data_IF_873116027431
#
_entry.id   IF_873116027431
#
_cell.length_a   1.000
_cell.length_b   1.000
_cell.length_c   1.000
_cell.angle_alpha   90.00
_cell.angle_beta   90.00
_cell.angle_gamma   90.00
#
_symmetry.space_group_name_H-M   'P 1'
#
loop_
_entity.id
_entity.type
_entity.pdbx_description
1 polymer ?
#
# COMPACT_ATOMS: atom_id res chain seq x y z
N UNK A 1 10.45 20.99 -0.89
CA UNK A 1 9.52 20.37 -1.61
C UNK A 1 9.34 19.91 -3.21
N UNK A 2 10.46 21.05 -3.96
CA UNK A 2 10.31 21.56 -5.02
C UNK A 2 10.87 20.14 -6.19
N UNK A 3 11.11 18.74 -5.51
CA UNK A 3 11.46 17.38 -5.82
C UNK A 3 10.87 16.47 -6.62
N UNK A 4 9.38 16.48 -6.76
CA UNK A 4 8.77 15.43 -6.78
C UNK A 4 8.22 15.50 -8.40
N UNK A 5 9.35 15.67 -9.01
CA UNK A 5 9.35 15.78 -10.61
C UNK A 5 9.45 13.92 -11.13
N UNK A 6 8.45 13.76 -12.58
CA UNK A 6 8.04 12.22 -12.86
C UNK A 6 9.46 11.56 -13.51
N UNK A 7 10.68 12.32 -13.16
CA UNK A 7 11.88 10.95 -13.65
C UNK A 7 12.95 11.42 -12.79
N UNK A 8 12.76 11.91 -11.38
CA UNK A 8 14.12 11.33 -10.41
C UNK A 8 13.56 10.57 -9.26
N UNK A 9 14.81 9.63 -9.00
CA UNK A 9 14.75 8.56 -8.06
C UNK A 9 14.79 9.42 -6.75
N UNK A 10 13.92 9.17 -6.01
CA UNK A 10 14.05 10.10 -4.02
C UNK A 10 15.12 9.41 -3.79
N UNK A 11 15.84 10.03 -3.23
CA UNK A 11 17.32 9.73 -1.91
C UNK A 11 16.30 9.20 -0.84
N UNK A 12 16.88 8.26 0.08
CA UNK A 12 16.64 7.74 1.58
C UNK A 12 16.33 8.80 2.30
N UNK A 13 17.02 10.62 2.40
CA UNK A 13 16.65 11.06 3.01
C UNK A 13 15.54 12.09 2.71
N UNK A 14 14.91 12.25 1.29
CA UNK A 14 13.84 12.87 1.04
C UNK A 14 12.81 11.65 1.00
N UNK A 15 12.83 10.05 0.92
CA UNK A 15 11.95 9.63 1.57
C UNK A 15 11.48 9.59 2.90
N UNK A 16 12.46 9.94 3.44
CA UNK A 16 12.38 9.83 5.36
C UNK A 16 11.97 11.46 6.01
N UNK A 17 12.36 12.22 5.40
CA UNK A 17 11.40 13.50 5.34
C UNK A 17 10.12 13.61 4.88
N UNK A 18 10.04 13.35 3.81
CA UNK A 18 8.25 13.26 3.45
C UNK A 18 6.93 12.12 4.15
N UNK A 19 8.13 11.01 4.65
CA UNK A 19 7.55 10.36 6.05
C UNK A 19 7.24 11.15 7.35
N UNK A 20 7.92 12.02 7.55
CA UNK A 20 8.04 13.23 8.52
C UNK A 20 7.26 14.13 8.12
N UNK A 21 6.37 14.76 7.20
CA UNK A 21 5.36 15.52 6.78
C UNK A 21 4.49 16.01 7.66
N UNK A 22 4.26 17.32 7.83
CA UNK A 22 3.40 17.85 8.75
C UNK A 22 1.91 17.98 7.90
N UNK A 23 0.71 17.96 8.70
CA UNK A 23 -0.14 18.26 7.88
C UNK A 23 -0.37 19.52 6.44
N UNK A 24 0.45 19.99 6.42
CA UNK A 24 0.35 21.47 5.38
C UNK A 24 0.83 20.60 3.80
N UNK A 25 2.15 20.03 4.17
CA UNK A 25 3.37 19.64 3.54
C UNK A 25 2.71 17.97 3.02
N UNK A 26 1.93 17.05 4.12
CA UNK A 26 1.28 16.02 3.75
C UNK A 26 0.06 16.33 2.50
N UNK A 27 -0.77 17.70 2.96
CA UNK A 27 -1.57 17.80 1.70
C UNK A 27 -1.00 18.21 0.32
N UNK A 28 0.31 18.45 0.34
CA UNK A 28 0.57 19.38 -1.21
C UNK A 28 1.69 17.68 -1.56
N UNK A 29 1.89 16.98 -0.66
CA UNK A 29 2.20 15.24 -1.15
C UNK A 29 1.13 14.71 -2.00
N UNK A 30 -0.44 14.48 -1.42
CA UNK A 30 -1.40 14.27 -1.63
C UNK A 30 -1.86 15.04 -3.14
N UNK A 31 -1.68 15.89 -3.27
CA UNK A 31 -1.97 16.95 -4.31
C UNK A 31 -0.94 16.54 -5.75
N UNK A 32 -0.12 16.44 -5.51
CA UNK A 32 0.83 16.08 -6.33
C UNK A 32 1.17 14.20 -6.66
N UNK A 33 0.98 13.83 -6.06
CA UNK A 33 0.75 12.32 -6.22
C UNK A 33 -0.35 11.92 -7.03
N UNK A 34 -1.61 13.33 -6.85
CA UNK A 34 -2.78 12.99 -7.56
C UNK A 34 -2.58 13.27 -9.04
N UNK A 35 -2.01 14.48 -9.27
CA UNK A 35 -1.59 15.34 -10.18
C UNK A 35 -0.84 14.20 -11.33
N UNK A 36 0.36 13.54 -10.72
CA UNK A 36 0.79 12.54 -11.60
C UNK A 36 0.00 11.18 -11.86
N UNK A 37 -0.56 10.62 -10.89
CA UNK A 37 -1.39 9.48 -10.64
C UNK A 37 -2.50 10.00 -12.50
N UNK A 38 -2.89 11.63 -12.06
CA UNK A 38 -4.03 11.77 -13.12
C UNK A 38 -3.14 11.94 -14.88
N UNK A 39 -1.66 12.39 -14.92
CA UNK A 39 -1.24 12.60 -15.99
C UNK A 39 -0.66 11.01 -16.92
N UNK A 40 -0.41 10.38 -15.82
CA UNK A 40 0.11 9.16 -15.87
C UNK A 40 -0.63 7.37 -16.44
N UNK A 41 -2.06 7.43 -15.69
CA UNK A 41 -2.84 6.82 -14.92
C UNK A 41 -4.66 6.96 -15.48
N UNK A 42 -4.37 8.11 -15.50
CA UNK A 42 -5.78 9.18 -16.15
C UNK A 42 -6.60 9.04 -14.80
N UNK A 43 -7.89 9.36 -14.78
CA UNK A 43 -8.86 9.54 -13.69
C UNK A 43 -10.00 7.67 -13.97
N UNK A 44 -9.05 6.93 -14.32
CA UNK A 44 -9.17 5.71 -14.06
C UNK A 44 -9.54 4.65 -12.89
N UNK A 45 -10.02 3.70 -12.76
CA UNK A 45 -10.10 2.84 -11.21
C UNK A 45 -10.53 1.40 -11.74
N UNK A 46 -9.22 0.12 -11.66
CA UNK A 46 -9.36 -0.44 -12.09
C UNK A 46 -9.60 -1.79 -11.27
N UNK A 47 -11.16 -2.57 -11.29
CA UNK A 47 -11.83 -3.35 -10.65
C UNK A 47 -10.99 -4.98 -10.75
N UNK A 48 -10.59 -5.36 -9.55
CA UNK A 48 -9.95 -6.50 -9.46
C UNK A 48 -10.98 -7.54 -8.18
N UNK A 49 -11.45 -8.59 -9.03
CA UNK A 49 -11.93 -9.88 -8.69
C UNK A 49 -10.86 -10.44 -7.24
N UNK A 50 -10.70 -10.80 -6.19
CA UNK A 50 -10.25 -11.41 -5.58
C UNK A 50 -10.96 -12.82 -4.79
N UNK A 51 -10.10 -13.66 -5.24
CA UNK A 51 -11.09 -14.96 -4.43
C UNK A 51 -9.35 -15.83 -3.59
N UNK A 52 -9.86 -15.48 -1.96
CA UNK A 52 -9.36 -16.57 -1.25
C UNK A 52 -9.72 -17.80 -1.16
N UNK A 53 -8.69 -18.66 -1.65
CA UNK A 53 -8.54 -20.11 -2.26
C UNK A 53 -9.24 -20.87 -0.77
N UNK A 54 -8.32 -20.30 0.31
CA UNK A 54 -8.09 -21.05 1.57
C UNK A 54 -7.33 -20.17 2.77
N UNK A 55 -8.03 -20.28 3.85
CA UNK A 55 -6.97 -19.11 4.83
C UNK A 55 -5.95 -20.61 5.51
N UNK A 56 -5.71 -22.08 5.14
CA UNK A 56 -4.67 -22.69 5.48
C UNK A 56 -3.31 -22.08 5.45
N UNK A 57 -2.55 -21.51 6.51
CA UNK A 57 -1.22 -21.12 6.55
C UNK A 57 -0.23 -21.71 7.56
N UNK A 58 0.94 -22.08 6.85
CA UNK A 58 1.51 -22.71 7.97
C UNK A 58 2.72 -21.60 8.95
N UNK A 59 2.83 -20.61 8.42
CA UNK A 59 3.35 -19.36 9.04
C UNK A 59 2.79 -18.44 10.33
N UNK A 60 3.70 -18.39 11.52
CA UNK A 60 2.97 -17.74 12.26
C UNK A 60 3.51 -16.35 12.75
N UNK A 61 2.95 -15.25 11.41
CA UNK A 61 2.81 -14.16 11.55
C UNK A 61 2.54 -13.56 12.90
N UNK A 62 2.90 -12.90 13.70
CA UNK A 62 2.33 -11.93 14.92
C UNK A 62 0.94 -11.15 14.68
N UNK A 63 1.04 -10.34 13.33
CA UNK A 63 0.38 -9.70 12.58
C UNK A 63 -0.78 -10.32 11.54
N UNK A 64 -0.92 -11.28 11.43
CA UNK A 64 -2.03 -11.82 10.60
C UNK A 64 -2.29 -12.53 11.48
N UNK A 65 -3.98 -12.57 11.04
CA UNK A 65 -5.45 -13.43 11.43
C UNK A 65 -5.64 -14.83 11.17
N UNK A 66 -4.38 -15.01 10.59
CA UNK A 66 -4.64 -16.67 9.88
C UNK A 66 -3.69 -17.36 10.00
N UNK A 67 -2.35 -16.51 10.91
CA UNK A 67 -1.26 -17.31 11.60
C UNK A 67 -1.51 -18.92 11.47
N UNK A 68 -0.84 -19.55 11.85
CA UNK A 68 -0.71 -21.26 11.76
C UNK A 68 -1.35 -21.73 13.39
N UNK A 69 -0.28 -20.75 14.29
CA UNK A 69 -0.73 -20.86 15.89
C UNK A 69 -2.19 -20.27 16.13
N UNK A 70 -2.97 -20.15 16.17
CA UNK A 70 -4.35 -18.82 15.80
C UNK A 70 -5.34 -20.70 15.37
N UNK A 71 -5.60 -20.91 16.72
CA UNK A 71 -6.11 -22.06 16.70
C UNK A 71 -7.96 -21.73 16.59
N UNK A 72 -8.71 -20.09 17.41
CA UNK A 72 -9.90 -20.07 16.94
C UNK A 72 -10.61 -19.53 15.46
N UNK A 73 -9.30 -19.51 14.74
CA UNK A 73 -9.89 -19.41 13.07
C UNK A 73 -10.56 -20.55 12.94
N UNK A 74 -11.79 -20.70 12.22
CA UNK A 74 -12.21 -21.79 11.52
C UNK A 74 -11.30 -21.85 10.16
N UNK A 75 -10.92 -23.35 10.03
CA UNK A 75 -10.11 -23.25 8.33
C UNK A 75 -10.56 -23.82 7.48
N UNK A 76 -10.74 -23.67 6.32
CA UNK A 76 -11.04 -23.58 5.00
C UNK A 76 -9.79 -23.84 4.12
N UNK A 77 -10.37 -24.62 2.47
CA UNK A 77 -10.28 -24.18 1.23
C UNK A 77 -11.23 -24.91 0.43
N UNK A 78 -11.59 -24.26 -0.57
CA UNK A 78 -12.12 -24.37 -1.65
C UNK A 78 -11.91 -25.49 -2.25
N UNK A 79 -13.12 -26.74 -2.70
CA UNK A 79 -12.62 -27.43 -3.15
C UNK A 79 -13.47 -27.95 -4.79
#
# INVERSE_FOLDING_TARGET
MNEINSHRELSLEQIVSFLKADRQEENELFHRSATLKQAYVGNNVYLRGLIELSNICEKDCYYCGIRCSNRKVQRYRLT
#
